data_IF_811589904524
#
_entry.id   IF_811589904524
#
_cell.length_a   1.000
_cell.length_b   1.000
_cell.length_c   1.000
_cell.angle_alpha   90.00
_cell.angle_beta   90.00
_cell.angle_gamma   90.00
#
_symmetry.space_group_name_H-M   'P 1'
#
loop_
_entity.id
_entity.type
_entity.pdbx_description
1 polymer ?
#
# COMPACT_ATOMS: atom_id res chain seq x y z
N UNK A 1 -70.25 15.63 -16.96
CA UNK A 1 -70.40 16.93 -18.31
C UNK A 1 -70.21 17.94 -17.15
N UNK A 2 -69.04 18.74 -17.97
CA UNK A 2 -68.79 20.16 -18.19
C UNK A 2 -69.32 20.77 -16.38
N UNK A 3 -68.05 21.69 -16.55
CA UNK A 3 -67.82 23.04 -15.58
C UNK A 3 -66.37 23.40 -15.07
N UNK A 4 -65.54 23.89 -15.89
CA UNK A 4 -64.87 24.87 -15.74
C UNK A 4 -65.47 26.73 -15.76
N UNK A 5 -64.49 27.52 -15.20
CA UNK A 5 -62.88 27.39 -15.09
C UNK A 5 -63.09 28.60 -13.70
N UNK A 6 -61.58 28.57 -13.20
CA UNK A 6 -61.16 30.28 -13.62
C UNK A 6 -59.93 30.65 -12.99
N UNK A 7 -58.69 31.12 -14.00
CA UNK A 7 -57.73 30.89 -13.39
C UNK A 7 -56.85 32.74 -13.26
N UNK A 8 -56.17 32.44 -12.14
CA UNK A 8 -55.48 33.44 -11.95
C UNK A 8 -53.95 33.13 -12.09
N UNK A 9 -53.02 33.60 -13.36
CA UNK A 9 -51.93 34.44 -12.69
C UNK A 9 -50.82 34.74 -11.65
N UNK A 10 -49.48 35.09 -11.68
CA UNK A 10 -48.60 35.26 -12.79
C UNK A 10 -47.09 35.12 -12.48
N UNK A 11 -45.96 35.94 -12.32
CA UNK A 11 -45.28 35.22 -13.55
C UNK A 11 -43.77 34.43 -13.27
N UNK A 12 -43.36 34.19 -14.33
CA UNK A 12 -41.83 34.13 -14.82
C UNK A 12 -40.81 34.27 -13.15
N UNK A 13 -40.04 33.85 -13.01
CA UNK A 13 -38.57 34.20 -12.62
C UNK A 13 -37.83 33.20 -12.81
N UNK A 14 -36.95 33.01 -13.79
CA UNK A 14 -35.63 32.14 -13.83
C UNK A 14 -34.65 32.63 -13.18
N UNK A 15 -33.91 31.81 -12.67
CA UNK A 15 -32.49 32.08 -12.69
C UNK A 15 -31.65 30.69 -11.94
N UNK A 16 -31.38 29.56 -12.64
CA UNK A 16 -29.97 30.00 -12.74
C UNK A 16 -29.09 30.22 -11.80
N UNK A 17 -29.07 29.28 -10.98
CA UNK A 17 -28.36 29.01 -9.73
C UNK A 17 -26.91 27.93 -10.16
N UNK A 18 -26.31 28.73 -11.26
CA UNK A 18 -24.95 28.19 -11.89
C UNK A 18 -24.16 28.40 -10.32
N UNK A 19 -23.32 27.96 -9.64
CA UNK A 19 -22.46 27.82 -8.54
C UNK A 19 -20.98 27.89 -9.18
N UNK A 20 -21.08 28.93 -9.90
CA UNK A 20 -19.58 28.69 -10.39
C UNK A 20 -18.92 29.97 -9.94
N UNK A 21 -18.06 29.96 -9.19
CA UNK A 21 -17.29 30.82 -8.60
C UNK A 21 -15.70 29.94 -8.31
N UNK A 22 -14.53 30.50 -8.40
CA UNK A 22 -14.27 31.10 -9.81
C UNK A 22 -13.07 30.23 -9.87
N UNK A 23 -12.88 30.69 -11.51
CA UNK A 23 -11.47 30.22 -11.97
C UNK A 23 -10.67 31.03 -11.82
N UNK A 24 -10.42 31.19 -10.76
CA UNK A 24 -8.73 31.89 -10.92
C UNK A 24 -7.08 31.16 -11.04
N UNK A 25 -6.86 31.71 -12.05
CA UNK A 25 -5.32 31.20 -12.77
C UNK A 25 -4.63 30.57 -11.37
N UNK A 26 -4.69 29.50 -11.16
CA UNK A 26 -3.92 28.86 -10.50
C UNK A 26 -2.48 28.81 -10.63
N UNK A 27 -2.16 28.89 -11.68
CA UNK A 27 -0.74 28.31 -12.62
C UNK A 27 -0.15 29.07 -12.34
N UNK A 28 0.83 29.48 -11.70
CA UNK A 28 1.55 30.44 -11.45
C UNK A 28 2.86 30.25 -12.32
N UNK A 29 3.84 30.95 -12.54
CA UNK A 29 4.89 30.75 -12.98
C UNK A 29 5.68 29.76 -12.15
N UNK A 30 5.93 29.92 -10.87
CA UNK A 30 6.49 29.77 -9.56
C UNK A 30 6.16 27.70 -9.77
N UNK A 31 4.75 27.92 -9.84
CA UNK A 31 4.29 26.04 -9.96
C UNK A 31 4.35 25.44 -10.92
N UNK A 32 4.51 26.29 -12.22
CA UNK A 32 4.84 25.71 -13.46
C UNK A 32 6.61 25.30 -13.57
N UNK A 33 7.49 26.05 -13.48
CA UNK A 33 8.65 25.88 -12.53
C UNK A 33 9.15 24.57 -11.76
N UNK A 34 8.19 24.94 -10.76
CA UNK A 34 8.05 23.32 -9.79
C UNK A 34 8.12 21.79 -10.38
N UNK A 35 7.19 22.03 -11.71
CA UNK A 35 6.81 20.53 -12.70
C UNK A 35 7.87 20.94 -13.08
N UNK A 36 8.53 21.81 -13.86
CA UNK A 36 9.47 21.12 -14.81
C UNK A 36 10.78 20.61 -14.14
N UNK A 37 11.53 21.19 -12.78
CA UNK A 37 12.39 21.06 -12.39
C UNK A 37 11.84 19.87 -11.38
N UNK A 38 11.29 19.05 -11.25
CA UNK A 38 10.62 17.81 -10.92
C UNK A 38 10.60 18.40 -9.23
N UNK A 39 10.38 19.30 -8.58
CA UNK A 39 10.41 20.22 -7.11
C UNK A 39 9.95 18.94 -6.39
N UNK A 40 10.38 18.02 -5.62
CA UNK A 40 9.81 17.32 -4.51
C UNK A 40 8.61 18.41 -3.20
N UNK A 41 9.47 19.41 -3.33
CA UNK A 41 9.74 20.40 -1.65
C UNK A 41 7.68 20.57 -2.29
N UNK A 42 7.47 21.08 -3.31
CA UNK A 42 5.97 21.28 -3.88
C UNK A 42 5.00 20.07 -3.61
N UNK A 43 5.63 18.73 -3.28
CA UNK A 43 4.42 17.72 -3.18
C UNK A 43 3.73 17.82 -2.07
N UNK A 44 2.40 17.81 -2.26
CA UNK A 44 1.39 18.19 -1.44
C UNK A 44 0.76 19.35 -1.37
N UNK A 45 1.67 20.37 -1.43
CA UNK A 45 1.15 22.36 -2.20
C UNK A 45 0.01 21.73 -3.01
N UNK A 46 0.49 21.15 -4.06
CA UNK A 46 -0.33 21.29 -5.35
C UNK A 46 -0.10 19.98 -6.14
N UNK A 47 -1.30 19.68 -6.75
CA UNK A 47 -1.51 18.34 -7.99
C UNK A 47 -1.83 19.33 -9.19
N UNK A 48 -0.91 18.89 -9.99
CA UNK A 48 -1.57 19.03 -11.59
C UNK A 48 -2.29 18.22 -12.57
N UNK A 49 -3.17 18.48 -13.12
CA UNK A 49 -4.03 17.73 -14.05
C UNK A 49 -3.50 17.61 -15.26
N UNK A 50 -3.26 16.82 -16.42
CA UNK A 50 -3.05 17.18 -18.21
C UNK A 50 -4.71 17.10 -18.60
N UNK A 51 -5.31 17.94 -18.78
CA UNK A 51 -6.81 18.05 -19.44
C UNK A 51 -6.74 16.79 -21.31
N UNK A 52 -5.38 16.76 -21.74
CA UNK A 52 -5.86 15.74 -22.72
C UNK A 52 -5.85 14.02 -22.10
N UNK A 53 -5.37 13.91 -21.34
CA UNK A 53 -4.73 12.42 -20.73
C UNK A 53 -6.35 12.57 -19.37
N UNK A 54 -6.74 13.07 -18.84
CA UNK A 54 -7.26 13.09 -17.57
C UNK A 54 -6.58 12.40 -16.76
N UNK A 55 -5.23 12.64 -16.73
CA UNK A 55 -4.55 12.51 -15.60
C UNK A 55 -3.63 13.20 -14.72
N UNK A 56 -3.88 13.41 -13.51
CA UNK A 56 -3.56 14.34 -12.22
C UNK A 56 -2.37 13.84 -11.58
N UNK A 57 -1.28 14.21 -11.20
CA UNK A 57 0.32 13.79 -11.02
C UNK A 57 0.65 15.04 -9.83
N UNK A 58 1.89 14.56 -9.16
CA UNK A 58 2.22 15.75 -7.84
C UNK A 58 3.72 16.17 -9.28
N UNK A 59 3.90 17.38 -8.15
CA UNK A 59 4.73 17.98 -9.33
C UNK A 59 6.26 17.31 -9.15
N UNK A 60 6.64 16.49 -8.53
CA UNK A 60 8.07 15.47 -8.47
C UNK A 60 7.80 14.17 -9.36
N UNK A 61 6.98 14.07 -10.59
CA UNK A 61 6.21 13.56 -11.20
C UNK A 61 7.26 13.08 -12.33
N UNK A 62 8.57 11.96 -12.38
CA UNK A 62 8.87 11.84 -13.36
C UNK A 62 8.50 10.90 -14.71
N UNK A 63 7.19 11.79 -15.00
CA UNK A 63 6.29 11.88 -16.30
C UNK A 63 6.66 12.78 -17.47
N UNK A 64 6.48 12.58 -18.75
CA UNK A 64 7.31 13.74 -19.52
C UNK A 64 6.37 14.74 -19.30
N UNK A 65 7.07 16.29 -19.19
CA UNK A 65 6.19 16.97 -18.97
C UNK A 65 5.73 17.32 -20.12
N UNK A 66 3.89 17.67 -19.87
CA UNK A 66 3.09 18.28 -20.45
C UNK A 66 3.23 19.41 -21.20
N UNK A 67 2.59 20.20 -22.13
CA UNK A 67 2.16 21.60 -22.44
C UNK A 67 1.69 22.45 -21.59
N UNK A 68 2.37 23.39 -21.22
CA UNK A 68 1.98 24.10 -20.33
C UNK A 68 0.22 24.68 -20.51
N UNK A 69 -0.02 24.55 -21.59
CA UNK A 69 -1.33 24.73 -21.90
C UNK A 69 -2.86 24.18 -21.40
N UNK A 70 -1.60 22.91 -21.49
CA UNK A 70 -3.01 21.84 -21.19
C UNK A 70 -2.78 21.17 -19.41
N UNK A 71 -1.85 22.54 -18.90
CA UNK A 71 -2.50 21.92 -17.67
C UNK A 71 -3.60 22.40 -16.72
N UNK A 72 -3.98 21.84 -15.58
CA UNK A 72 -4.71 22.59 -14.47
C UNK A 72 -4.09 21.99 -13.22
N UNK A 73 -4.18 23.40 -12.58
CA UNK A 73 -3.91 22.75 -11.31
C UNK A 73 -5.01 22.97 -9.91
N UNK A 74 -4.48 22.12 -8.82
CA UNK A 74 -5.64 21.35 -8.35
C UNK A 74 -4.92 21.60 -6.48
N UNK A 75 -5.69 22.03 -5.67
CA UNK A 75 -5.01 22.67 -4.37
C UNK A 75 -4.56 21.23 -3.44
N UNK A 76 -5.76 20.12 -3.65
CA UNK A 76 -5.54 18.66 -2.91
C UNK A 76 -5.95 17.65 -4.47
N UNK A 77 -5.88 16.35 -3.69
CA UNK A 77 -6.00 15.56 -5.07
C UNK A 77 -7.45 14.85 -4.95
N UNK A 78 -8.51 15.48 -3.96
CA UNK A 78 -9.67 15.05 -3.92
C UNK A 78 -10.66 15.91 -4.87
N UNK A 79 -10.33 17.23 -4.97
CA UNK A 79 -10.71 17.94 -6.08
C UNK A 79 -10.52 17.28 -7.57
N UNK A 80 -9.20 17.08 -7.47
CA UNK A 80 -8.68 16.77 -9.12
C UNK A 80 -9.60 15.02 -9.51
N UNK A 81 -9.70 14.25 -8.23
CA UNK A 81 -11.21 13.47 -8.17
C UNK A 81 -12.35 13.60 -8.84
N UNK A 82 -13.03 14.55 -8.13
CA UNK A 82 -14.39 15.39 -8.28
C UNK A 82 -14.37 16.21 -9.35
N UNK A 83 -13.26 16.47 -10.34
CA UNK A 83 -12.53 16.67 -11.65
C UNK A 83 -13.00 15.87 -12.79
N UNK A 84 -12.83 14.49 -12.15
CA UNK A 84 -12.83 13.65 -13.05
C UNK A 84 -11.36 13.10 -13.75
N UNK A 85 -10.53 13.41 -12.92
CA UNK A 85 -9.03 13.30 -13.39
C UNK A 85 -8.64 11.81 -12.53
N UNK A 86 -7.75 11.27 -13.34
CA UNK A 86 -7.75 9.60 -12.61
C UNK A 86 -6.17 9.77 -12.40
N UNK A 87 -5.59 9.33 -10.97
CA UNK A 87 -4.30 9.34 -10.61
C UNK A 87 -3.59 9.27 -11.30
N UNK A 88 -2.18 9.80 -11.40
CA UNK A 88 -0.97 9.04 -12.39
C UNK A 88 -0.40 7.63 -11.14
N UNK A 89 -0.45 6.60 -12.50
CA UNK A 89 0.10 5.37 -11.75
C UNK A 89 1.38 5.57 -11.16
N UNK A 90 2.28 6.26 -12.03
CA UNK A 90 3.87 6.31 -11.69
C UNK A 90 3.95 7.27 -10.76
N UNK A 91 3.59 8.73 -9.93
CA UNK A 91 3.48 8.97 -8.63
C UNK A 91 2.64 9.12 -7.66
N UNK A 92 1.66 8.18 -7.91
CA UNK A 92 0.20 8.23 -7.12
C UNK A 92 0.58 9.14 -6.38
N UNK A 93 -0.25 9.71 -7.01
CA UNK A 93 -0.54 11.42 -6.36
C UNK A 93 -1.45 11.29 -5.14
N UNK A 94 -2.86 10.31 -5.03
CA UNK A 94 -3.28 10.43 -3.83
C UNK A 94 -3.02 9.73 -2.59
N UNK A 95 -1.36 9.68 -2.58
CA UNK A 95 -0.87 8.87 -0.79
C UNK A 95 -1.67 8.25 -0.07
N UNK A 96 -1.93 7.03 -1.00
CA UNK A 96 -2.48 5.83 -0.56
C UNK A 96 -1.66 4.57 0.32
N UNK A 97 -0.50 5.20 0.11
CA UNK A 97 0.39 4.36 0.46
C UNK A 97 1.25 5.33 1.95
N UNK A 98 1.36 4.20 2.77
CA UNK A 98 2.30 4.34 3.73
C UNK A 98 3.31 4.92 3.66
N UNK A 99 4.31 5.69 4.45
CA UNK A 99 5.57 6.01 4.19
C UNK A 99 6.73 4.38 4.34
N UNK A 100 7.35 4.39 3.35
CA UNK A 100 7.97 2.94 3.45
C UNK A 100 8.45 2.19 4.73
N UNK A 101 8.87 3.00 5.62
CA UNK A 101 9.28 2.17 6.80
C UNK A 101 8.33 2.05 7.47
N UNK A 102 7.39 2.88 7.83
CA UNK A 102 5.59 2.71 8.51
C UNK A 102 4.84 1.25 8.17
N UNK A 103 5.13 1.30 6.31
CA UNK A 103 4.48 0.55 5.96
C UNK A 103 5.54 -0.79 6.15
N UNK A 104 6.68 -1.14 6.04
CA UNK A 104 7.00 -2.51 6.50
C UNK A 104 6.84 -2.59 7.94
N UNK A 105 6.68 -1.91 9.11
CA UNK A 105 6.92 -1.97 10.08
C UNK A 105 4.87 -2.85 10.57
N UNK A 106 3.89 -2.00 9.62
CA UNK A 106 3.03 -2.89 9.27
C UNK A 106 2.92 -4.10 9.28
N UNK A 107 3.64 -4.35 7.56
CA UNK A 107 3.67 -5.74 7.40
C UNK A 107 4.66 -7.00 7.98
N UNK A 108 5.46 -6.46 9.44
CA UNK A 108 6.21 -7.11 9.96
C UNK A 108 5.59 -7.57 11.03
N UNK A 109 4.81 -6.19 11.82
CA UNK A 109 3.81 -6.59 12.90
C UNK A 109 2.57 -7.37 12.48
N UNK A 110 1.73 -7.73 11.24
CA UNK A 110 0.97 -8.43 10.76
C UNK A 110 1.69 -9.51 10.81
N UNK A 111 2.63 -10.30 9.79
CA UNK A 111 3.67 -11.34 10.24
C UNK A 111 4.13 -11.78 11.76
N UNK A 112 4.49 -11.04 12.12
CA UNK A 112 4.78 -11.35 13.69
C UNK A 112 2.81 -11.98 14.06
N UNK A 113 2.01 -11.52 14.46
CA UNK A 113 0.77 -11.90 14.32
C UNK A 113 0.19 -12.87 14.14
N UNK A 114 0.52 -13.43 12.67
CA UNK A 114 -0.27 -14.17 11.29
C UNK A 114 0.80 -15.11 10.93
N UNK A 115 2.36 -15.71 11.63
CA UNK A 115 3.28 -16.70 10.60
C UNK A 115 2.53 -17.63 10.61
N UNK A 116 1.94 -18.42 11.44
CA UNK A 116 0.79 -19.60 11.54
C UNK A 116 0.06 -19.89 10.14
N UNK A 117 -0.33 -19.04 9.67
CA UNK A 117 -1.87 -18.74 8.24
C UNK A 117 -1.01 -18.77 7.22
N UNK A 118 -1.31 -18.85 5.78
CA UNK A 118 -0.95 -18.82 4.80
C UNK A 118 -0.70 -17.24 4.54
N UNK A 119 0.37 -17.05 4.58
CA UNK A 119 0.88 -15.98 4.25
C UNK A 119 1.67 -15.79 2.56
N UNK A 120 1.36 -15.14 1.63
CA UNK A 120 1.77 -14.94 0.44
C UNK A 120 2.29 -13.91 0.19
N UNK A 121 3.03 -13.64 -0.61
CA UNK A 121 3.46 -11.90 -1.06
C UNK A 121 2.33 -10.92 -0.94
N UNK A 122 1.29 -11.31 -2.09
CA UNK A 122 0.30 -10.80 -2.85
C UNK A 122 -0.67 -10.75 -1.64
N UNK A 123 -1.06 -11.47 -0.25
CA UNK A 123 -1.93 -11.36 0.68
C UNK A 123 -1.61 -9.77 1.49
N UNK A 124 -0.21 -9.95 1.87
CA UNK A 124 0.49 -9.44 2.70
C UNK A 124 1.00 -7.30 1.78
N UNK A 125 1.18 -7.61 0.57
CA UNK A 125 1.18 -6.28 -0.27
C UNK A 125 -0.26 -5.76 -0.23
N UNK A 126 -1.65 -6.41 -0.48
CA UNK A 126 -2.99 -6.21 -0.13
C UNK A 126 -3.66 -5.80 0.43
N UNK A 127 -2.98 -6.29 2.18
CA UNK A 127 -3.08 -5.94 3.51
C UNK A 127 -2.60 -4.06 3.66
N UNK A 128 -1.35 -3.96 2.67
CA UNK A 128 -0.85 -3.16 3.25
C UNK A 128 -0.65 -2.13 2.02
N UNK A 129 -1.99 -1.98 1.09
CA UNK A 129 -2.41 -1.10 0.10
C UNK A 129 -1.00 -1.26 -0.93
N UNK A 130 -0.48 -2.13 -1.16
CA UNK A 130 0.88 -1.64 -2.10
C UNK A 130 1.04 -2.92 -3.39
N UNK A 131 2.11 -2.60 -3.63
CA UNK A 131 2.52 -3.73 -5.18
C UNK A 131 3.52 -5.33 -4.34
N UNK A 132 3.72 -6.45 -4.64
CA UNK A 132 4.20 -7.53 -4.44
C UNK A 132 5.51 -7.06 -4.50
N UNK A 133 5.84 -6.73 -5.90
CA UNK A 133 7.04 -6.21 -6.15
C UNK A 133 7.56 -5.01 -5.71
N UNK A 134 7.09 -3.65 -5.11
CA UNK A 134 7.44 -2.92 -4.40
C UNK A 134 7.50 -3.64 -2.99
N UNK A 135 6.95 -4.52 -2.26
CA UNK A 135 7.05 -5.14 -0.96
C UNK A 135 8.44 -5.68 -0.48
N UNK A 136 8.64 -6.23 -1.97
CA UNK A 136 9.42 -7.66 -1.87
C UNK A 136 11.26 -6.31 -1.85
N UNK A 137 10.83 -5.44 -2.81
CA UNK A 137 11.75 -4.59 -2.69
C UNK A 137 12.23 -3.80 -1.66
N UNK A 138 11.34 -3.08 -0.84
CA UNK A 138 11.23 -2.07 -0.03
C UNK A 138 11.41 -2.76 1.26
N UNK A 139 10.83 -4.01 1.10
CA UNK A 139 11.06 -4.84 2.75
C UNK A 139 12.73 -5.24 3.08
N UNK A 140 13.46 -5.78 1.38
CA UNK A 140 14.44 -6.32 1.22
C UNK A 140 15.36 -5.22 1.39
N UNK A 141 15.14 -4.28 0.83
CA UNK A 141 16.31 -2.44 1.69
C UNK A 141 16.18 -2.39 3.17
N UNK A 142 15.13 -2.58 3.90
CA UNK A 142 15.41 -2.17 5.12
C UNK A 142 15.39 -3.19 5.88
N UNK A 143 15.04 -4.25 6.08
CA UNK A 143 15.34 -5.73 7.03
C UNK A 143 16.18 -6.48 6.10
N UNK A 144 17.52 -6.28 5.39
CA UNK A 144 18.42 -6.92 5.23
C UNK A 144 17.78 -8.64 4.36
N UNK A 145 16.36 -8.45 4.74
CA UNK A 145 16.27 -10.33 3.77
C UNK A 145 14.58 -9.71 3.26
N UNK A 146 14.38 -10.59 2.57
CA UNK A 146 12.84 -11.11 1.48
C UNK A 146 12.12 -11.16 3.04
N UNK A 147 10.74 -10.84 2.21
CA UNK A 147 9.24 -11.41 3.46
C UNK A 147 9.23 -12.47 3.47
N UNK A 148 9.71 -13.20 2.29
CA UNK A 148 9.35 -15.15 2.40
C UNK A 148 10.45 -15.66 3.91
N UNK A 149 11.82 -15.05 3.51
CA UNK A 149 13.01 -15.38 4.45
C UNK A 149 12.03 -14.92 6.23
N UNK A 150 11.93 -13.51 6.05
CA UNK A 150 11.61 -13.05 7.33
C UNK A 150 10.38 -14.06 8.21
N UNK A 151 9.06 -14.46 7.24
CA UNK A 151 8.15 -15.49 7.67
C UNK A 151 8.83 -16.63 8.06
N UNK A 152 9.72 -17.60 7.30
CA UNK A 152 10.59 -18.57 7.58
C UNK A 152 10.94 -18.13 9.09
N UNK A 153 12.32 -17.16 8.88
CA UNK A 153 12.60 -16.72 10.29
C UNK A 153 12.06 -17.15 11.64
N UNK A 154 10.32 -16.46 11.64
CA UNK A 154 9.82 -15.93 12.43
C UNK A 154 9.48 -17.74 12.80
N UNK A 155 8.72 -18.32 12.20
CA UNK A 155 8.20 -19.71 12.40
C UNK A 155 9.12 -20.69 12.51
N UNK A 156 10.07 -20.45 12.20
CA UNK A 156 11.50 -21.33 13.03
C UNK A 156 12.08 -20.99 14.33
N UNK A 157 12.05 -19.84 14.81
CA UNK A 157 11.80 -19.07 16.08
C UNK A 157 10.78 -20.24 16.70
N UNK A 158 9.57 -19.70 16.41
CA UNK A 158 8.10 -20.17 17.51
C UNK A 158 8.51 -21.67 17.32
N UNK A 159 8.93 -22.41 15.90
CA UNK A 159 9.38 -24.04 16.37
C UNK A 159 10.40 -24.27 17.69
N UNK A 160 11.20 -23.42 17.34
CA UNK A 160 12.17 -24.11 18.46
C UNK A 160 11.73 -24.06 19.72
N UNK A 161 10.98 -22.73 20.51
CA UNK A 161 10.15 -22.98 21.74
C UNK A 161 9.16 -23.88 21.50
N UNK A 162 8.88 -24.46 21.05
CA UNK A 162 7.59 -25.94 20.85
C UNK A 162 8.58 -27.02 20.70
N UNK A 163 9.90 -26.61 20.30
CA UNK A 163 10.58 -28.23 20.05
C UNK A 163 11.66 -27.89 21.72
N UNK A 164 11.76 -26.89 22.23
CA UNK A 164 12.45 -26.89 23.99
C UNK A 164 10.84 -27.00 24.78
N UNK A 165 9.78 -26.55 24.69
CA UNK A 165 8.75 -26.38 25.94
C UNK A 165 7.80 -27.98 25.53
N UNK A 166 7.55 -28.61 24.07
CA UNK A 166 6.77 -29.23 24.29
C UNK A 166 7.56 -30.95 24.11
N UNK A 167 6.86 -31.90 23.57
CA UNK A 167 6.80 -33.35 23.22
C UNK A 167 6.26 -33.37 22.09
N UNK A 168 5.72 -32.39 21.47
CA UNK A 168 4.93 -32.67 20.45
C UNK A 168 5.30 -33.29 19.07
N UNK A 169 4.77 -34.38 18.08
CA UNK A 169 5.45 -34.48 16.93
C UNK A 169 6.20 -33.53 16.30
N UNK A 170 7.01 -33.74 15.37
CA UNK A 170 7.87 -33.03 14.37
C UNK A 170 6.64 -32.25 13.94
N UNK A 171 5.62 -33.33 13.05
CA UNK A 171 4.68 -32.89 11.99
C UNK A 171 3.73 -32.09 12.63
N UNK A 172 3.32 -32.17 13.69
CA UNK A 172 2.14 -31.30 14.66
C UNK A 172 3.12 -29.78 15.02
N UNK A 173 4.71 -30.06 15.28
CA UNK A 173 4.94 -28.84 15.34
C UNK A 173 5.34 -27.99 13.93
N UNK A 174 5.51 -28.74 13.21
CA UNK A 174 5.47 -28.07 11.64
C UNK A 174 4.33 -27.57 11.29
N UNK A 175 3.10 -28.13 11.25
CA UNK A 175 1.57 -27.92 11.12
C UNK A 175 1.28 -26.61 12.27
N UNK A 176 1.69 -25.93 13.67
CA UNK A 176 1.24 -25.10 13.99
C UNK A 176 2.18 -23.86 14.23
N UNK A 177 3.28 -23.99 13.39
CA UNK A 177 3.91 -22.61 13.08
C UNK A 177 4.27 -22.93 10.85
N UNK A 178 2.46 -22.92 10.62
CA UNK A 178 2.58 -22.62 9.51
C UNK A 178 3.27 -23.38 8.49
N UNK A 179 3.77 -24.61 8.63
CA UNK A 179 4.34 -25.14 7.76
C UNK A 179 4.05 -26.54 7.70
N UNK A 180 3.01 -27.03 6.30
CA UNK A 180 2.34 -28.19 7.09
C UNK A 180 2.84 -29.49 6.32
N UNK A 181 4.01 -28.65 5.06
CA UNK A 181 4.85 -29.83 4.40
C UNK A 181 6.25 -29.95 5.18
N UNK A 182 6.12 -31.00 6.01
CA UNK A 182 7.11 -31.90 7.32
C UNK A 182 8.63 -31.62 6.37
N UNK A 183 8.28 -32.45 5.64
CA UNK A 183 10.06 -32.85 5.04
C UNK A 183 10.47 -31.57 4.57
N UNK A 184 9.82 -30.51 3.94
CA UNK A 184 9.81 -29.12 3.68
C UNK A 184 10.93 -28.75 4.94
N UNK A 185 9.75 -28.39 5.87
CA UNK A 185 10.37 -27.55 7.66
C UNK A 185 11.71 -28.73 8.17
N UNK A 186 11.67 -29.74 7.96
CA UNK A 186 12.99 -30.78 8.46
C UNK A 186 14.17 -29.99 8.19
N UNK A 187 14.00 -30.20 6.60
CA UNK A 187 15.25 -29.64 5.43
C UNK A 187 15.12 -28.06 5.34
N UNK A 188 14.38 -26.90 5.54
CA UNK A 188 14.94 -26.18 6.40
C UNK A 188 15.50 -25.83 7.71
N UNK A 189 14.59 -26.30 8.70
CA UNK A 189 15.42 -26.04 10.10
C UNK A 189 16.63 -26.20 10.20
N UNK A 190 17.34 -27.39 9.56
CA UNK A 190 18.43 -28.05 9.32
C UNK A 190 19.26 -27.27 8.72
N UNK A 191 19.20 -26.44 7.59
CA UNK A 191 19.42 -25.93 6.84
C UNK A 191 20.11 -24.30 7.72
N UNK A 192 19.40 -24.33 8.47
CA UNK A 192 18.86 -22.78 9.72
C UNK A 192 19.80 -22.84 10.62
N UNK A 193 19.31 -24.12 11.54
CA UNK A 193 20.00 -24.35 12.87
C UNK A 193 21.19 -25.52 13.26
N UNK A 194 21.64 -25.74 11.65
CA UNK A 194 22.82 -26.88 11.53
C UNK A 194 21.86 -28.39 11.99
N UNK A 195 21.19 -27.88 13.11
CA UNK A 195 20.77 -29.48 13.08
C UNK A 195 19.32 -29.63 12.94
N UNK A 196 18.47 -31.13 12.91
CA UNK A 196 17.13 -31.85 12.62
C UNK A 196 16.51 -31.61 13.76
N UNK A 197 14.88 -30.86 13.95
CA UNK A 197 14.39 -30.66 14.74
C UNK A 197 14.04 -31.75 15.49
N UNK A 198 14.84 -32.66 15.49
CA UNK A 198 14.49 -33.89 16.15
C UNK A 198 16.06 -34.06 17.00
N UNK A 199 17.09 -33.52 16.67
CA UNK A 199 18.34 -33.53 17.20
C UNK A 199 18.07 -32.32 17.75
N UNK A 200 17.80 -31.33 17.48
CA UNK A 200 17.81 -29.84 18.55
C UNK A 200 17.26 -30.14 19.88
N UNK A 201 16.31 -30.68 19.74
CA UNK A 201 15.33 -31.01 20.91
C UNK A 201 16.18 -31.74 21.71
N UNK A 202 17.01 -33.05 21.56
CA UNK A 202 17.93 -33.67 22.18
C UNK A 202 18.81 -33.06 22.63
N UNK A 203 19.54 -32.17 21.72
CA UNK A 203 20.80 -30.91 22.55
C UNK A 203 19.91 -30.10 23.11
N UNK A 204 18.57 -29.79 23.28
CA UNK A 204 18.19 -28.24 23.97
C UNK A 204 18.08 -28.94 25.54
N UNK A 205 17.68 -30.39 25.48
CA UNK A 205 17.29 -31.33 26.51
C UNK A 205 18.49 -31.83 27.50
N UNK A 206 19.90 -32.06 26.69
CA UNK A 206 20.71 -32.17 27.47
C UNK A 206 21.22 -30.74 28.42
N UNK A 207 21.62 -30.01 27.29
CA UNK A 207 21.93 -28.64 28.15
C UNK A 207 20.94 -27.99 29.43
N UNK A 208 19.74 -28.57 29.72
CA UNK A 208 18.78 -27.98 31.16
C UNK A 208 19.46 -28.97 32.13
N UNK A 209 19.86 -29.72 31.83
CA UNK A 209 20.29 -31.12 32.93
C UNK A 209 21.44 -30.87 33.41
#
# INVERSE_FOLDING_TARGET
>A
MKGMPDRINNPLQESHGHGVLPDENLMTNEKWQAIIDNDASYNNQFFYAVKTTRIFCKPSCKSRVPKKENVRIFSNAKQALDANFRPCKRCKPTNESLPDREWVALITEYIDKNFSEKLTLETLADIAHGSPYHLHRTFKKMKGITPVEYIQQVRLNAAKEYLIRTNKAIADIAISVGMPNTSYFITLFKKKMGHTPAQFRQISKMEER
#
